data_IF_741260704051
#
_entry.id   IF_741260704051
#
_cell.length_a   1.000
_cell.length_b   1.000
_cell.length_c   1.000
_cell.angle_alpha   90.00
_cell.angle_beta   90.00
_cell.angle_gamma   90.00
#
_symmetry.space_group_name_H-M   'P 1'
#
loop_
_entity.id
_entity.type
_entity.pdbx_description
1 polymer ?
#
# COMPACT_ATOMS: atom_id res chain seq x y z
N UNK A 1 -45.52 4.57 -33.16
CA UNK A 1 -45.14 5.85 -33.84
C UNK A 1 -43.77 6.18 -33.43
N UNK A 2 -43.04 5.74 -34.93
CA UNK A 2 -41.59 5.25 -34.96
C UNK A 2 -40.88 6.68 -34.82
N UNK A 3 -39.73 7.13 -33.94
CA UNK A 3 -39.53 8.24 -33.28
C UNK A 3 -37.82 8.27 -33.96
N UNK A 4 -38.01 8.57 -35.70
CA UNK A 4 -36.80 8.75 -36.36
C UNK A 4 -35.77 9.97 -35.71
N UNK A 5 -34.96 9.11 -35.21
CA UNK A 5 -33.87 10.66 -34.56
C UNK A 5 -33.02 10.60 -35.32
N UNK A 6 -33.33 11.71 -36.22
CA UNK A 6 -32.59 12.33 -37.32
C UNK A 6 -31.38 13.24 -36.27
N UNK A 7 -30.30 12.10 -35.66
CA UNK A 7 -28.99 12.44 -34.82
C UNK A 7 -27.98 13.61 -35.64
N UNK A 8 -27.63 14.29 -35.73
CA UNK A 8 -26.70 15.05 -36.73
C UNK A 8 -25.44 14.52 -36.31
N UNK A 9 -24.61 14.28 -37.62
CA UNK A 9 -23.26 13.07 -37.30
C UNK A 9 -22.48 14.15 -36.73
N UNK A 10 -22.70 15.60 -36.49
CA UNK A 10 -21.78 16.11 -34.90
C UNK A 10 -22.12 15.88 -34.01
N UNK A 11 -23.40 15.30 -34.03
CA UNK A 11 -23.93 14.76 -32.12
C UNK A 11 -23.57 13.49 -31.98
N UNK A 12 -23.36 12.57 -33.11
CA UNK A 12 -22.89 11.31 -32.86
C UNK A 12 -21.33 11.13 -32.74
N UNK A 13 -20.75 11.94 -33.18
CA UNK A 13 -18.94 12.22 -32.69
C UNK A 13 -18.60 12.36 -31.37
N UNK A 14 -19.36 13.69 -30.94
CA UNK A 14 -19.41 14.44 -29.45
C UNK A 14 -19.63 12.97 -28.80
N UNK A 15 -20.72 12.41 -28.58
CA UNK A 15 -21.11 11.07 -27.82
C UNK A 15 -19.74 10.05 -27.92
N UNK A 16 -19.46 10.13 -29.00
CA UNK A 16 -18.20 8.61 -29.14
C UNK A 16 -17.17 9.49 -28.35
N UNK A 17 -16.65 10.49 -28.06
CA UNK A 17 -15.78 11.28 -28.27
C UNK A 17 -15.83 10.99 -26.62
N UNK A 18 -17.07 11.53 -25.85
CA UNK A 18 -17.20 11.66 -24.60
C UNK A 18 -17.28 10.10 -23.95
N UNK A 19 -17.38 8.95 -24.83
CA UNK A 19 -17.15 7.85 -23.92
C UNK A 19 -15.42 7.72 -23.97
N UNK A 20 -15.14 8.19 -25.30
CA UNK A 20 -14.05 7.24 -24.67
C UNK A 20 -12.96 8.13 -23.98
N UNK A 21 -13.08 9.54 -23.47
CA UNK A 21 -12.85 10.37 -22.67
C UNK A 21 -13.18 9.68 -21.33
N UNK A 22 -14.21 8.77 -20.82
CA UNK A 22 -14.73 8.50 -19.86
C UNK A 22 -14.00 6.97 -19.61
N UNK A 23 -13.52 6.55 -20.89
CA UNK A 23 -12.70 4.92 -20.84
C UNK A 23 -11.22 5.38 -20.74
N UNK A 24 -10.68 6.23 -21.02
CA UNK A 24 -9.19 6.92 -21.09
C UNK A 24 -9.08 7.21 -19.39
N UNK A 25 -9.66 7.78 -19.03
CA UNK A 25 -10.14 8.55 -17.36
C UNK A 25 -10.23 7.43 -16.67
N UNK A 26 -10.83 6.19 -16.97
CA UNK A 26 -10.95 5.40 -15.75
C UNK A 26 -10.09 4.23 -15.91
N UNK A 27 -9.32 4.13 -17.42
CA UNK A 27 -7.78 3.36 -17.60
C UNK A 27 -6.55 3.99 -16.63
N UNK A 28 -6.41 5.12 -17.01
CA UNK A 28 -5.66 5.97 -16.05
C UNK A 28 -5.51 5.79 -14.52
N UNK A 29 -7.06 6.22 -14.58
CA UNK A 29 -7.30 6.28 -12.62
C UNK A 29 -6.85 4.80 -12.01
N UNK A 30 -6.99 3.58 -12.79
CA UNK A 30 -6.53 2.31 -12.42
C UNK A 30 -4.90 1.66 -12.06
N UNK A 31 -4.03 2.92 -13.12
CA UNK A 31 -3.04 2.62 -13.29
C UNK A 31 -2.10 3.30 -11.82
N UNK A 32 -2.45 4.67 -11.77
CA UNK A 32 -2.49 5.49 -11.02
C UNK A 32 -2.30 5.04 -9.68
N UNK A 33 -3.52 4.36 -9.51
CA UNK A 33 -4.08 3.47 -7.85
C UNK A 33 -2.81 2.31 -8.01
N UNK A 34 -3.03 1.77 -8.83
CA UNK A 34 -1.97 1.12 -8.68
C UNK A 34 -0.52 0.66 -8.31
N UNK A 35 0.10 1.97 -9.35
CA UNK A 35 1.23 2.24 -8.82
C UNK A 35 1.49 3.30 -7.87
N UNK A 36 0.34 4.12 -7.08
CA UNK A 36 0.14 4.27 -5.72
C UNK A 36 0.25 3.20 -4.57
N UNK A 37 -0.55 2.03 -4.66
CA UNK A 37 -0.10 1.20 -3.67
C UNK A 37 0.65 0.08 -3.59
N UNK A 38 1.62 0.27 -4.60
CA UNK A 38 2.61 -0.81 -4.73
C UNK A 38 3.64 0.37 -3.90
N UNK A 39 3.73 1.74 -4.24
CA UNK A 39 4.64 2.39 -3.40
C UNK A 39 4.27 2.19 -2.45
N UNK A 40 3.42 2.60 -1.94
CA UNK A 40 3.00 2.90 -0.81
C UNK A 40 3.20 1.40 -0.07
N UNK A 41 3.07 0.76 -0.81
CA UNK A 41 3.33 -1.33 0.64
C UNK A 41 5.42 -1.35 0.23
N UNK A 42 5.96 -0.43 -0.82
CA UNK A 42 6.90 -0.85 -0.63
C UNK A 42 7.70 -0.06 0.58
N UNK A 43 7.04 1.24 0.09
CA UNK A 43 7.50 2.92 1.84
C UNK A 43 7.41 1.81 3.43
N UNK A 44 6.51 0.59 3.05
CA UNK A 44 5.87 0.31 3.85
C UNK A 44 7.62 -0.95 4.37
N UNK A 45 7.51 -1.70 3.83
CA UNK A 45 8.38 -2.94 3.91
C UNK A 45 9.14 -2.34 4.08
N UNK A 46 10.35 -0.91 3.31
CA UNK A 46 11.39 -0.60 3.73
C UNK A 46 11.23 0.05 5.16
N UNK A 47 9.92 1.05 5.82
CA UNK A 47 10.10 1.10 7.08
C UNK A 47 10.09 0.20 8.13
N UNK A 48 9.22 -1.22 7.85
CA UNK A 48 9.52 -2.53 8.55
C UNK A 48 10.54 -2.81 8.22
N UNK A 49 11.39 -3.34 7.75
CA UNK A 49 13.01 -3.58 7.15
C UNK A 49 13.78 -2.55 8.36
N UNK A 50 13.78 -1.18 7.99
CA UNK A 50 14.26 -0.77 8.89
C UNK A 50 14.49 -0.48 10.40
N UNK A 51 12.88 -0.85 11.08
CA UNK A 51 12.77 -0.65 12.61
C UNK A 51 13.30 -2.04 12.94
N UNK A 52 13.47 -3.60 11.99
CA UNK A 52 14.18 -4.51 12.77
C UNK A 52 15.72 -4.44 12.68
N UNK A 53 16.52 -3.74 11.85
CA UNK A 53 17.50 -3.41 11.52
C UNK A 53 18.07 -2.32 12.86
N UNK A 54 17.43 -1.44 13.08
CA UNK A 54 17.39 -0.78 14.24
C UNK A 54 17.13 -1.54 15.93
N UNK A 55 16.09 -2.07 15.64
CA UNK A 55 15.83 -3.63 16.96
C UNK A 55 17.27 -4.37 17.08
N UNK A 56 18.05 -4.66 15.84
CA UNK A 56 19.05 -5.07 15.46
C UNK A 56 20.42 -4.75 15.88
N UNK A 57 20.59 -3.64 15.53
CA UNK A 57 21.99 -3.01 15.75
C UNK A 57 21.81 -2.37 17.41
N UNK A 58 20.47 -2.34 17.96
CA UNK A 58 20.48 -2.12 19.23
C UNK A 58 21.25 -3.23 20.62
N UNK A 59 22.27 -3.30 20.89
CA UNK A 59 22.62 -4.62 22.10
C UNK A 59 22.18 -4.84 23.30
N UNK A 60 20.92 -3.31 23.26
CA UNK A 60 20.22 -4.06 24.56
C UNK A 60 19.15 -4.71 24.39
N UNK A 61 18.66 -4.93 23.35
CA UNK A 61 17.86 -5.59 22.34
C UNK A 61 18.03 -7.00 21.86
N UNK A 62 19.38 -7.36 22.68
CA UNK A 62 19.67 -9.19 22.66
C UNK A 62 18.83 -10.44 22.83
N UNK A 63 18.52 -11.48 22.52
CA UNK A 63 17.78 -12.24 22.57
C UNK A 63 18.38 -12.67 23.82
N UNK A 64 17.43 -12.85 24.87
CA UNK A 64 17.80 -13.50 26.03
C UNK A 64 17.18 -14.69 26.37
N UNK A 65 18.41 -16.29 26.90
CA UNK A 65 17.22 -17.23 26.40
C UNK A 65 16.93 -17.42 28.53
N UNK A 66 15.41 -18.27 28.50
CA UNK A 66 14.12 -18.22 29.28
C UNK A 66 14.54 -19.95 29.63
N UNK A 67 14.68 -20.35 30.75
CA UNK A 67 14.92 -21.88 31.17
C UNK A 67 13.61 -22.08 31.65
N UNK A 68 12.59 -23.15 31.35
CA UNK A 68 11.49 -23.58 32.14
C UNK A 68 11.62 -25.20 31.81
N UNK A 69 12.15 -26.06 33.28
CA UNK A 69 12.06 -27.20 33.05
C UNK A 69 13.11 -27.78 32.21
N UNK A 70 12.54 -28.34 30.99
CA UNK A 70 13.49 -28.95 29.85
C UNK A 70 13.17 -27.99 28.62
N UNK A 71 12.80 -26.80 28.82
CA UNK A 71 12.26 -26.10 27.57
C UNK A 71 13.12 -24.49 27.69
N UNK A 72 13.85 -24.70 26.86
CA UNK A 72 14.52 -23.23 26.33
C UNK A 72 14.39 -22.62 25.04
N UNK A 73 13.61 -21.36 25.15
CA UNK A 73 13.05 -20.12 24.95
C UNK A 73 13.91 -19.27 24.63
N UNK A 74 14.23 -18.52 23.64
CA UNK A 74 14.63 -17.09 23.31
C UNK A 74 13.66 -16.04 23.64
N UNK A 75 14.00 -15.52 24.48
CA UNK A 75 12.97 -14.09 24.35
C UNK A 75 13.47 -12.80 23.89
N UNK A 76 12.98 -11.81 23.43
CA UNK A 76 13.39 -10.27 23.46
C UNK A 76 12.40 -9.79 24.19
N UNK A 77 12.97 -8.29 24.86
CA UNK A 77 11.96 -7.18 25.24
C UNK A 77 11.10 -6.77 24.46
N UNK A 78 9.73 -6.64 25.21
CA UNK A 78 8.68 -6.02 23.93
C UNK A 78 9.07 -4.66 23.97
N UNK A 79 9.53 -3.81 24.60
CA UNK A 79 9.98 -2.72 24.11
C UNK A 79 10.94 -2.74 23.12
N UNK A 80 11.77 -3.51 22.71
CA UNK A 80 12.74 -3.71 21.61
C UNK A 80 11.52 -3.49 20.11
N UNK A 81 10.22 -4.42 20.10
CA UNK A 81 9.35 -4.37 19.47
C UNK A 81 8.34 -3.37 18.96
N UNK A 82 8.06 -2.25 19.46
CA UNK A 82 7.11 -0.84 19.94
C UNK A 82 8.10 -0.15 18.78
N UNK A 83 7.35 0.29 17.90
CA UNK A 83 8.24 1.58 17.34
C UNK A 83 8.04 2.91 18.33
N UNK A 84 9.30 3.25 19.08
CA UNK A 84 8.81 4.44 19.57
C UNK A 84 7.62 5.35 19.42
N UNK A 85 6.34 5.38 20.28
CA UNK A 85 5.65 6.24 19.66
C UNK A 85 5.77 7.53 20.74
N UNK A 86 6.84 7.78 20.80
CA UNK A 86 7.65 9.41 21.38
C UNK A 86 8.46 10.11 20.67
N UNK A 87 7.96 10.16 19.18
CA UNK A 87 7.89 11.23 19.11
C UNK A 87 6.36 11.61 18.09
N UNK A 88 6.03 12.66 18.96
CA UNK A 88 4.77 14.07 18.61
C UNK A 88 5.33 15.03 19.21
#
# INVERSE_FOLDING_TARGET
MNNKLRMSKTNIIIGLLSILLIISLSFISVIIWRNTKNFLISQGYAMAVSNLIDAAENEDCAPFPVHLEERSVQLINIDCLTPDEAEI
#
